data_IF_291711583373
#
_entry.id   IF_291711583373
#
_cell.length_a   1.000
_cell.length_b   1.000
_cell.length_c   1.000
_cell.angle_alpha   90.00
_cell.angle_beta   90.00
_cell.angle_gamma   90.00
#
_symmetry.space_group_name_H-M   'P 1'
#
loop_
_entity.id
_entity.type
_entity.pdbx_description
1 polymer ?
#
# COMPACT_ATOMS: atom_id res chain seq x y z
N UNK A 1 -1.71 21.57 12.29
CA UNK A 1 -0.81 20.16 11.83
C UNK A 1 0.39 20.78 11.11
N UNK A 2 1.01 19.83 11.68
CA UNK A 2 2.72 20.07 10.53
C UNK A 2 3.04 18.87 10.44
N UNK A 3 3.19 18.23 9.35
CA UNK A 3 3.53 17.12 8.43
C UNK A 3 4.88 17.28 7.59
N UNK A 4 4.76 16.11 7.49
CA UNK A 4 6.30 16.13 6.25
C UNK A 4 6.03 14.32 5.20
N UNK A 5 6.77 14.11 3.83
CA UNK A 5 6.23 13.10 3.52
C UNK A 5 7.44 12.31 3.99
N UNK A 6 6.83 10.91 3.96
CA UNK A 6 7.90 9.80 4.81
C UNK A 6 8.58 9.44 3.73
N UNK A 7 9.97 9.21 4.32
CA UNK A 7 11.17 8.69 2.89
C UNK A 7 11.01 7.03 3.47
N UNK A 8 10.31 5.99 2.74
CA UNK A 8 9.89 4.47 2.39
C UNK A 8 11.61 3.98 2.85
N UNK A 9 12.41 4.31 1.81
CA UNK A 9 13.83 3.63 2.00
C UNK A 9 14.41 3.82 3.33
N UNK A 10 14.65 5.02 4.02
CA UNK A 10 14.79 5.18 5.34
C UNK A 10 14.11 4.43 6.24
N UNK A 11 12.55 4.61 6.41
CA UNK A 11 11.72 3.46 7.15
C UNK A 11 11.83 1.81 6.56
N UNK A 12 12.53 1.30 5.28
CA UNK A 12 13.06 -0.03 4.59
C UNK A 12 13.92 -0.44 5.56
N UNK A 13 15.39 0.17 5.65
CA UNK A 13 16.14 0.49 6.15
C UNK A 13 16.27 0.00 7.39
N UNK A 14 15.58 1.42 8.43
CA UNK A 14 15.15 0.83 9.91
C UNK A 14 14.68 -0.37 10.16
N UNK A 15 13.84 -0.94 9.75
CA UNK A 15 13.21 -1.96 9.50
C UNK A 15 14.09 -3.56 9.45
N UNK A 16 14.85 -3.21 8.66
CA UNK A 16 16.29 -4.42 8.16
C UNK A 16 17.05 -4.23 9.64
N UNK A 17 17.72 -3.35 9.65
CA UNK A 17 18.52 -2.64 11.05
C UNK A 17 18.18 -3.83 12.27
N UNK A 18 16.89 -3.65 11.98
CA UNK A 18 16.08 -4.26 13.66
C UNK A 18 15.54 -5.47 13.65
N UNK A 19 16.41 -6.20 12.12
CA UNK A 19 15.96 -7.92 12.39
C UNK A 19 14.54 -8.08 11.93
N UNK A 20 13.95 -7.43 10.95
CA UNK A 20 12.82 -7.24 9.52
C UNK A 20 13.09 -7.64 8.65
N UNK A 21 12.05 -8.31 8.23
CA UNK A 21 11.99 -8.01 6.30
C UNK A 21 10.83 -7.55 5.84
N UNK A 22 11.32 -6.65 4.65
CA UNK A 22 10.47 -6.08 3.80
C UNK A 22 9.45 -7.26 3.17
N UNK A 23 7.90 -7.06 3.61
CA UNK A 23 7.63 -7.99 2.89
C UNK A 23 6.61 -7.53 2.12
N UNK A 24 6.55 -6.35 1.22
CA UNK A 24 6.28 -5.48 0.66
C UNK A 24 6.32 -4.12 0.45
N UNK A 25 5.77 -3.29 -0.15
CA UNK A 25 5.83 -2.07 -0.82
C UNK A 25 5.06 -1.49 -2.23
N UNK A 26 4.03 -1.18 -2.15
CA UNK A 26 3.52 -0.22 -3.38
C UNK A 26 2.58 0.95 -3.15
N UNK A 27 1.77 1.24 -4.17
CA UNK A 27 1.06 2.19 -3.58
C UNK A 27 -0.33 2.23 -3.06
N UNK A 28 -1.26 3.18 -2.16
CA UNK A 28 -2.15 2.89 -2.01
C UNK A 28 -3.32 2.31 -2.94
N UNK A 29 -3.28 2.85 -3.97
CA UNK A 29 -4.09 2.34 -5.03
C UNK A 29 -4.59 0.52 -5.41
N UNK A 30 -2.83 0.47 -5.59
CA UNK A 30 -2.37 -1.13 -5.58
C UNK A 30 -2.56 -2.13 -4.75
N UNK A 31 -2.43 -1.64 -3.58
CA UNK A 31 -2.65 -1.77 -1.65
C UNK A 31 -4.43 -2.66 -2.23
N UNK A 32 -4.93 -1.57 -2.27
CA UNK A 32 -6.59 -1.72 -1.88
C UNK A 32 -7.15 -2.69 -3.33
N UNK A 33 -6.58 -2.12 -4.49
CA UNK A 33 -7.30 -3.28 -5.56
C UNK A 33 -6.70 -4.76 -5.26
N UNK A 34 -5.39 -4.98 -5.09
CA UNK A 34 -4.88 -6.41 -4.62
C UNK A 34 -5.56 -6.90 -3.85
N UNK A 35 -6.33 -6.32 -2.91
CA UNK A 35 -6.91 -6.83 -1.70
C UNK A 35 -8.63 -6.63 -1.47
N UNK A 36 -9.32 -6.30 -3.31
CA UNK A 36 -10.50 -7.21 -3.58
C UNK A 36 -11.20 -5.55 -3.44
N UNK A 37 -10.89 -4.36 -3.39
CA UNK A 37 -11.56 -3.37 -3.56
C UNK A 37 -12.57 -3.01 -4.45
N UNK A 38 -12.32 -3.57 -5.62
CA UNK A 38 -13.08 -3.07 -7.12
C UNK A 38 -14.42 -4.72 -6.50
N UNK A 39 -14.12 -5.66 -6.61
CA UNK A 39 -14.97 -6.56 -6.38
C UNK A 39 -16.33 -5.98 -5.33
N UNK A 40 -15.54 -5.10 -4.37
CA UNK A 40 -16.43 -5.14 -2.97
C UNK A 40 -17.39 -3.70 -3.15
N UNK A 41 -16.84 -3.10 -4.56
CA UNK A 41 -17.86 -2.09 -4.75
C UNK A 41 -18.71 -2.13 -6.30
N UNK A 42 -19.03 -3.89 -6.38
CA UNK A 42 -19.90 -3.76 -7.72
C UNK A 42 -21.32 -3.95 -6.59
N UNK A 43 -21.53 -3.96 -4.97
CA UNK A 43 -23.12 -3.72 -4.87
C UNK A 43 -22.93 -2.45 -3.51
N UNK A 44 -22.00 -1.69 -4.20
CA UNK A 44 -21.70 -0.28 -3.21
C UNK A 44 -22.68 0.71 -4.22
N UNK A 45 -23.17 1.78 -2.80
CA UNK A 45 -23.89 2.72 -3.02
C UNK A 45 -22.73 4.37 -4.16
N UNK A 46 -23.71 4.60 -5.04
CA UNK A 46 -22.68 5.39 -5.23
C UNK A 46 -21.92 6.41 -4.78
N UNK A 47 -21.80 6.93 -3.32
CA UNK A 47 -21.51 7.37 -2.44
C UNK A 47 -20.12 6.75 -1.95
N UNK A 48 -20.27 5.21 -1.86
CA UNK A 48 -19.34 4.82 -1.82
C UNK A 48 -18.11 4.36 -2.75
N UNK A 49 -18.46 4.80 -4.04
CA UNK A 49 -17.59 4.14 -5.37
C UNK A 49 -16.57 5.86 -5.33
N UNK A 50 -17.97 6.79 -5.24
CA UNK A 50 -17.27 8.31 -4.91
C UNK A 50 -16.17 8.08 -4.18
N UNK A 51 -16.05 7.67 -2.93
CA UNK A 51 -15.14 7.57 -1.77
C UNK A 51 -13.97 6.85 -2.03
N UNK A 52 -14.26 5.58 -2.86
CA UNK A 52 -13.18 4.69 -3.37
C UNK A 52 -12.24 5.25 -4.10
N UNK A 53 -12.93 6.22 -5.42
CA UNK A 53 -12.12 6.86 -6.12
C UNK A 53 -10.98 7.57 -5.45
N UNK A 54 -11.59 8.63 -4.24
CA UNK A 54 -10.31 9.24 -4.03
C UNK A 54 -9.35 8.23 -3.67
N UNK A 55 -9.64 6.81 -3.01
CA UNK A 55 -8.32 6.39 -2.19
C UNK A 55 -7.69 5.43 -3.63
N UNK A 56 -8.36 5.42 -4.71
CA UNK A 56 -7.53 4.86 -5.59
C UNK A 56 -7.16 5.63 -7.10
N UNK A 57 -7.39 6.85 -7.23
CA UNK A 57 -7.05 7.67 -8.65
C UNK A 57 -5.71 8.34 -8.08
N UNK A 58 -5.01 8.22 -9.00
CA UNK A 58 -3.62 8.41 -8.79
C UNK A 58 -2.85 9.83 -8.71
N UNK A 59 -3.95 11.24 -8.99
CA UNK A 59 -3.85 12.25 -8.58
C UNK A 59 -4.76 12.80 -7.28
N UNK A 60 -5.62 11.76 -6.48
CA UNK A 60 -5.88 11.94 -5.36
C UNK A 60 -4.92 11.26 -4.29
N UNK A 61 -5.03 10.11 -3.29
CA UNK A 61 -4.45 9.43 -2.79
C UNK A 61 -4.45 8.26 -3.19
N UNK A 62 -4.45 7.43 -4.61
CA UNK A 62 -3.95 6.51 -4.98
C UNK A 62 -2.40 6.33 -5.26
N UNK A 63 -2.16 7.43 -5.37
CA UNK A 63 -0.15 7.58 -5.82
C UNK A 63 0.40 7.77 -4.68
N UNK A 64 -0.34 9.53 -4.21
CA UNK A 64 0.30 9.81 -3.03
C UNK A 64 0.74 8.98 -1.86
N UNK A 65 -0.06 8.53 -0.98
CA UNK A 65 -0.17 7.51 -0.26
C UNK A 65 0.75 5.67 -0.98
N UNK A 66 1.66 5.47 0.19
CA UNK A 66 2.26 4.23 0.03
C UNK A 66 1.90 3.22 1.05
N UNK A 67 2.06 1.64 0.94
CA UNK A 67 1.91 0.86 2.02
C UNK A 67 3.45 0.25 1.98
N UNK A 68 3.92 -0.07 2.87
CA UNK A 68 4.87 -0.84 3.15
C UNK A 68 4.44 -2.00 4.11
N UNK A 69 5.03 -3.16 4.31
CA UNK A 69 4.86 -3.88 4.86
C UNK A 69 6.00 -4.86 5.36
N UNK A 70 6.41 -5.43 6.73
CA UNK A 70 7.55 -6.02 7.52
C UNK A 70 6.72 -7.14 7.81
N UNK A 71 7.48 -8.24 7.86
CA UNK A 71 7.96 -9.31 8.52
C UNK A 71 8.81 -10.50 9.03
N UNK A 72 8.31 -11.12 9.85
CA UNK A 72 10.18 -11.32 11.22
C UNK A 72 9.23 -13.29 10.80
N UNK A 73 10.72 -13.85 10.35
CA UNK A 73 10.59 -15.46 10.85
C UNK A 73 9.08 -16.27 9.73
N UNK A 74 8.49 -15.82 9.41
CA UNK A 74 7.93 -15.89 8.64
C UNK A 74 7.81 -15.59 7.06
N UNK A 75 8.02 -16.93 5.98
CA UNK A 75 7.65 -16.37 4.28
C UNK A 75 6.16 -16.63 3.79
N UNK A 76 5.97 -15.21 3.73
CA UNK A 76 4.47 -14.45 3.63
C UNK A 76 4.98 -13.81 2.41
N UNK A 77 3.60 -13.82 1.25
CA UNK A 77 3.35 -12.48 0.07
C UNK A 77 2.10 -12.35 0.50
N UNK A 78 1.97 -11.16 1.00
CA UNK A 78 0.26 -10.87 1.49
C UNK A 78 -0.06 -10.05 0.22
N UNK A 79 -1.57 -10.38 0.00
CA UNK A 79 -2.20 -9.86 -1.20
C UNK A 79 -2.14 -8.92 -1.26
N UNK A 80 -2.05 -8.32 -0.53
CA UNK A 80 -2.43 -6.68 -1.50
C UNK A 80 -0.47 -6.08 -1.74
N UNK A 81 0.37 -6.96 -2.00
CA UNK A 81 1.20 -6.59 -2.59
C UNK A 81 1.65 -7.93 -4.09
N UNK A 82 0.47 -8.77 -4.33
CA UNK A 82 0.54 -9.96 -5.02
C UNK A 82 1.06 -9.17 -6.42
N UNK A 83 0.74 -8.05 -6.76
CA UNK A 83 0.79 -7.61 -8.17
C UNK A 83 1.26 -5.37 -7.86
N UNK A 84 2.18 -5.65 -8.94
CA UNK A 84 2.70 -3.81 -8.46
C UNK A 84 3.50 -4.11 -7.95
N UNK A 85 3.98 -4.96 -6.95
CA UNK A 85 4.90 -4.61 -5.94
C UNK A 85 6.13 -3.34 -6.52
N UNK A 86 6.51 -2.86 -5.86
CA UNK A 86 7.46 -1.66 -6.23
C UNK A 86 8.47 -2.25 -4.88
N UNK A 87 9.06 -3.27 -4.60
CA UNK A 87 10.00 -3.19 -3.11
C UNK A 87 11.42 -3.52 -4.17
N UNK A 88 11.75 -3.27 -5.37
CA UNK A 88 13.55 -3.22 -6.21
C UNK A 88 13.34 -1.75 -6.13
N UNK A 89 12.38 -0.79 -5.59
CA UNK A 89 12.47 0.54 -5.61
C UNK A 89 13.00 1.01 -4.32
N UNK A 90 13.26 0.53 -3.72
CA UNK A 90 13.45 0.87 -2.55
C UNK A 90 14.92 1.27 -1.69
#
# INVERSE_FOLDING_TARGET
>A
DITAHVNFTGIALAGQDAGLDVAGYTSQARFLINCGLVTMLEGATLAQRAMAQKLITEHEMGELFKVIAFSRGIDIQPVGFMQGDRMHRL
#
